data_IF_698654949661
#
_entry.id   IF_698654949661
#
_cell.length_a   1.000
_cell.length_b   1.000
_cell.length_c   1.000
_cell.angle_alpha   90.00
_cell.angle_beta   90.00
_cell.angle_gamma   90.00
#
_symmetry.space_group_name_H-M   'P 1'
#
loop_
_entity.id
_entity.type
_entity.pdbx_description
1 polymer ?
#
# COMPACT_ATOMS: atom_id res chain seq x y z
N UNK A 1 25.02 29.76 17.78
CA UNK A 1 24.59 28.34 18.68
C UNK A 1 24.16 27.50 17.58
N UNK A 2 25.03 26.50 17.52
CA UNK A 2 25.09 25.23 16.61
C UNK A 2 23.92 24.36 16.96
N UNK A 3 23.08 24.34 16.15
CA UNK A 3 22.05 23.17 16.65
C UNK A 3 23.01 21.97 16.15
N UNK A 4 23.27 20.81 17.27
CA UNK A 4 23.48 19.24 17.08
C UNK A 4 22.37 18.88 15.98
N UNK A 5 23.13 18.14 15.08
CA UNK A 5 22.55 16.95 14.10
C UNK A 5 22.56 16.04 14.92
N UNK A 6 21.35 15.18 14.90
CA UNK A 6 20.90 13.65 15.76
C UNK A 6 21.93 13.43 14.99
N UNK A 7 23.02 12.58 15.57
CA UNK A 7 23.61 11.44 15.05
C UNK A 7 23.42 9.76 14.86
N UNK A 8 21.56 9.77 15.49
CA UNK A 8 21.00 8.28 15.04
C UNK A 8 21.23 8.14 13.36
N UNK A 9 22.02 7.44 13.18
CA UNK A 9 21.55 6.37 11.70
C UNK A 9 20.70 5.93 11.79
N UNK A 10 19.36 5.42 11.18
CA UNK A 10 18.80 4.42 11.34
C UNK A 10 19.29 3.33 10.96
N UNK A 11 19.35 1.98 11.62
CA UNK A 11 19.96 0.67 11.99
C UNK A 11 19.34 -0.37 11.11
N UNK A 12 18.06 0.19 10.57
CA UNK A 12 16.83 -0.45 10.18
C UNK A 12 16.41 -0.54 8.71
N UNK A 13 17.15 -0.82 7.89
CA UNK A 13 16.22 -0.32 6.32
C UNK A 13 15.14 0.18 5.86
N UNK A 14 14.49 -0.56 6.62
CA UNK A 14 12.70 -0.67 7.10
C UNK A 14 12.38 0.73 7.44
N UNK A 15 13.35 1.57 8.43
CA UNK A 15 13.05 2.44 9.43
C UNK A 15 12.67 2.22 11.09
N UNK A 16 11.80 2.74 11.74
CA UNK A 16 11.76 2.42 12.66
C UNK A 16 10.55 1.30 12.98
N UNK A 17 10.93 0.00 13.74
CA UNK A 17 9.79 -0.83 14.15
C UNK A 17 8.82 -0.26 15.03
N UNK A 18 7.41 -0.72 14.86
CA UNK A 18 6.41 -1.03 15.89
C UNK A 18 6.51 -2.78 15.92
N UNK A 19 5.68 -3.10 16.89
CA UNK A 19 5.27 -4.48 16.94
C UNK A 19 3.65 -4.88 17.86
N UNK A 20 2.58 -4.88 17.61
CA UNK A 20 1.50 -4.63 17.47
C UNK A 20 1.31 -6.10 18.47
N UNK A 21 0.89 -6.38 19.58
CA UNK A 21 0.12 -7.64 20.52
C UNK A 21 -1.02 -7.52 20.95
N UNK A 22 -1.98 -8.20 20.30
CA UNK A 22 -3.17 -8.33 21.20
C UNK A 22 -4.16 -9.98 20.45
N UNK A 23 -4.88 -10.33 21.71
CA UNK A 23 -5.76 -11.53 20.77
C UNK A 23 -5.34 -12.43 20.20
N UNK A 24 -3.91 -13.27 20.08
CA UNK A 24 -3.19 -13.89 19.58
C UNK A 24 -2.91 -13.63 17.99
N UNK A 25 -2.54 -12.16 17.35
CA UNK A 25 -2.35 -11.59 16.62
C UNK A 25 -1.13 -10.94 17.36
N UNK A 26 -0.12 -11.03 16.07
CA UNK A 26 1.06 -10.14 16.12
C UNK A 26 1.25 -9.47 15.13
N UNK A 27 1.33 -8.18 14.70
CA UNK A 27 1.67 -7.35 14.13
C UNK A 27 3.17 -6.34 13.56
N UNK A 28 4.09 -6.83 12.75
CA UNK A 28 5.10 -5.56 12.83
C UNK A 28 4.97 -4.75 11.88
N UNK A 29 5.27 -3.36 12.18
CA UNK A 29 4.40 -2.22 11.32
C UNK A 29 6.17 -1.42 11.11
N UNK A 30 6.51 -0.73 9.89
CA UNK A 30 7.62 0.26 9.58
C UNK A 30 7.02 1.23 9.43
N UNK A 31 7.85 1.95 10.23
CA UNK A 31 7.88 3.59 9.34
C UNK A 31 7.97 3.90 8.05
N UNK A 32 9.25 3.30 7.37
CA UNK A 32 9.19 3.44 5.83
C UNK A 32 7.93 2.81 5.17
N UNK A 33 7.10 3.99 4.54
CA UNK A 33 5.64 3.93 4.21
C UNK A 33 4.73 3.46 4.62
N UNK A 34 4.98 3.55 6.20
CA UNK A 34 4.17 3.04 7.28
C UNK A 34 3.75 1.45 6.85
N UNK A 35 4.49 0.72 6.73
CA UNK A 35 4.51 -0.86 6.29
C UNK A 35 4.12 -1.71 7.05
N UNK A 36 3.25 -2.52 6.80
CA UNK A 36 2.91 -3.80 7.26
C UNK A 36 3.63 -4.72 7.20
N UNK A 37 4.80 -5.07 7.95
CA UNK A 37 5.44 -5.58 7.34
C UNK A 37 5.12 -7.41 8.05
N UNK A 38 4.85 -7.53 8.91
CA UNK A 38 3.93 -8.81 8.97
C UNK A 38 2.79 -9.00 9.78
N UNK A 39 2.10 -9.96 9.44
CA UNK A 39 0.70 -10.00 10.20
C UNK A 39 0.91 -11.62 10.36
N UNK A 40 0.78 -12.14 11.62
CA UNK A 40 0.55 -13.63 12.45
C UNK A 40 -0.93 -13.65 13.16
N UNK A 41 -1.47 -14.66 13.73
CA UNK A 41 -2.26 -15.29 14.26
C UNK A 41 -1.99 -16.67 14.92
N UNK A 42 -1.63 -16.54 15.97
CA UNK A 42 -1.27 -17.91 16.98
C UNK A 42 0.18 -18.62 15.87
N UNK A 43 0.90 -17.47 15.52
CA UNK A 43 2.10 -18.10 14.93
C UNK A 43 2.04 -18.17 12.97
N UNK A 44 1.24 -18.19 13.28
CA UNK A 44 0.58 -18.31 11.29
C UNK A 44 0.72 -17.22 10.78
N UNK A 45 1.05 -17.11 9.65
CA UNK A 45 1.10 -15.86 8.84
C UNK A 45 0.24 -15.52 8.25
N UNK A 46 -0.24 -14.53 7.83
CA UNK A 46 -1.53 -13.98 7.52
C UNK A 46 -1.35 -13.43 6.10
N UNK A 47 -0.01 -12.61 6.16
CA UNK A 47 0.69 -11.85 5.12
C UNK A 47 1.87 -12.40 5.05
N UNK A 48 2.40 -12.19 3.31
CA UNK A 48 3.86 -12.39 3.55
C UNK A 48 4.92 -11.63 4.29
N UNK A 49 5.85 -12.03 4.74
CA UNK A 49 6.56 -11.02 5.58
C UNK A 49 7.80 -10.65 5.00
N UNK A 50 8.90 -9.49 5.36
CA UNK A 50 9.65 -8.90 4.79
C UNK A 50 10.37 -8.88 6.17
N UNK A 51 12.18 -8.89 6.08
CA UNK A 51 13.00 -8.49 7.17
C UNK A 51 13.03 -7.18 7.35
N UNK A 52 12.89 -6.49 8.64
CA UNK A 52 13.59 -5.33 8.96
C UNK A 52 14.30 -4.72 8.19
N UNK A 53 15.57 -5.38 8.22
CA UNK A 53 17.01 -4.51 7.15
C UNK A 53 17.03 -5.28 5.78
N UNK A 54 16.06 -5.63 5.12
CA UNK A 54 15.48 -5.47 3.96
C UNK A 54 15.08 -4.67 3.30
N UNK A 55 15.62 -4.16 1.72
CA UNK A 55 14.63 -3.71 1.05
C UNK A 55 13.62 -4.22 0.68
N UNK A 56 12.51 -3.21 1.27
CA UNK A 56 11.00 -4.16 0.95
C UNK A 56 10.44 -4.55 -0.66
N UNK A 57 11.13 -5.80 -0.58
CA UNK A 57 10.00 -6.50 -1.97
C UNK A 57 8.77 -5.97 -2.12
N UNK A 58 8.66 -5.42 -3.88
CA UNK A 58 7.39 -5.37 -4.10
C UNK A 58 5.99 -4.56 -3.48
N UNK A 59 6.60 -3.26 -2.85
CA UNK A 59 5.61 -2.63 -2.56
C UNK A 59 4.90 -3.49 -1.43
N UNK A 60 5.21 -4.78 -0.80
CA UNK A 60 4.66 -5.33 0.27
C UNK A 60 3.90 -4.46 1.68
N UNK A 61 2.83 -4.42 1.86
CA UNK A 61 2.46 -3.86 2.67
C UNK A 61 2.24 -2.43 3.37
N UNK A 62 2.98 -1.81 2.26
CA UNK A 62 3.53 -0.23 2.68
C UNK A 62 1.55 0.48 1.64
N UNK A 63 1.42 1.57 2.66
CA UNK A 63 0.09 2.48 2.37
C UNK A 63 0.57 3.73 1.49
N UNK A 64 -0.76 3.36 0.05
CA UNK A 64 -0.54 3.71 -1.14
C UNK A 64 -0.93 5.26 -0.84
N UNK A 65 -0.16 6.34 -0.89
CA UNK A 65 -1.14 7.33 -1.15
C UNK A 65 -0.38 9.04 -1.81
N UNK A 66 -0.56 9.76 -2.42
CA UNK A 66 -2.02 10.04 -2.19
C UNK A 66 -2.90 9.46 -4.01
N UNK A 67 -2.28 8.69 -4.26
CA UNK A 67 -2.91 7.39 -4.92
C UNK A 67 -2.43 5.76 -4.89
N UNK A 68 -3.38 5.41 -5.13
CA UNK A 68 -2.78 3.55 -5.43
C UNK A 68 -2.41 3.38 -6.79
N UNK A 69 -1.93 2.51 -7.37
CA UNK A 69 -1.43 1.53 -8.72
C UNK A 69 -0.94 3.28 -9.31
N UNK A 70 -1.16 3.10 -11.03
CA UNK A 70 -0.70 3.60 -11.74
C UNK A 70 -1.35 4.95 -12.22
N UNK A 71 -0.34 5.94 -12.68
CA UNK A 71 -1.03 7.52 -13.47
C UNK A 71 -0.60 7.09 -14.55
N UNK A 72 -0.96 6.89 -15.71
CA UNK A 72 -0.31 6.77 -17.15
C UNK A 72 0.22 7.64 -17.37
N UNK A 73 1.69 7.91 -17.95
CA UNK A 73 2.40 8.61 -18.42
C UNK A 73 2.89 9.52 -16.87
N UNK A 74 2.61 9.41 -15.96
CA UNK A 74 2.54 10.53 -14.78
C UNK A 74 1.62 11.63 -15.20
N UNK A 75 0.81 11.69 -16.39
CA UNK A 75 0.06 12.65 -16.64
C UNK A 75 -1.72 12.72 -15.79
N UNK A 76 -1.88 13.42 -15.11
CA UNK A 76 -3.14 13.61 -14.72
C UNK A 76 -4.12 15.13 -14.93
N UNK A 77 -5.25 15.04 -15.00
CA UNK A 77 -5.78 16.34 -14.78
C UNK A 77 -6.88 16.32 -13.77
N UNK A 78 -6.62 17.77 -13.54
CA UNK A 78 -7.48 18.16 -12.48
C UNK A 78 -8.39 19.24 -12.48
N UNK A 79 -9.26 19.57 -11.43
CA UNK A 79 -9.92 21.04 -11.95
C UNK A 79 -9.69 21.42 -13.54
N UNK A 80 -9.20 21.12 -14.08
CA UNK A 80 -8.86 21.10 -16.04
C UNK A 80 -7.72 21.94 -16.02
N UNK A 81 -7.05 21.65 -14.98
CA UNK A 81 -5.19 21.49 -15.05
C UNK A 81 -4.60 20.33 -15.37
N UNK A 82 -3.40 20.34 -16.54
CA UNK A 82 -2.57 19.04 -16.67
C UNK A 82 -1.67 19.09 -15.79
N UNK A 83 -1.25 18.14 -15.01
CA UNK A 83 -0.69 17.68 -14.27
C UNK A 83 0.91 16.83 -14.64
N UNK A 84 1.95 17.03 -14.13
CA UNK A 84 2.94 15.50 -15.02
C UNK A 84 3.34 15.14 -13.45
N UNK A 85 3.39 14.37 -13.00
CA UNK A 85 4.22 13.55 -12.03
C UNK A 85 5.56 13.24 -12.48
N UNK A 86 6.77 12.57 -11.47
CA UNK A 86 7.78 11.60 -11.62
C UNK A 86 7.60 10.40 -12.38
N UNK A 87 7.71 10.33 -13.10
CA UNK A 87 7.92 8.49 -13.57
C UNK A 87 8.49 8.14 -12.39
N UNK A 88 8.18 7.13 -11.35
CA UNK A 88 8.66 6.24 -10.08
C UNK A 88 8.75 5.03 -11.19
N UNK A 89 8.18 4.42 -12.01
CA UNK A 89 8.13 2.74 -12.36
C UNK A 89 8.88 3.05 -14.05
N UNK A 90 10.27 3.79 -14.49
CA UNK A 90 10.61 3.91 -15.40
C UNK A 90 10.47 2.95 -16.66
N UNK A 91 10.36 1.38 -16.13
CA UNK A 91 10.02 0.57 -17.32
C UNK A 91 8.65 0.85 -17.63
N UNK A 92 7.70 0.94 -17.61
CA UNK A 92 6.49 0.89 -18.05
C UNK A 92 5.95 2.84 -18.20
N UNK A 93 6.90 3.70 -17.74
CA UNK A 93 6.85 5.00 -18.06
C UNK A 93 5.59 5.49 -16.97
N UNK A 94 5.49 5.17 -15.53
CA UNK A 94 4.11 5.10 -14.92
C UNK A 94 4.85 6.14 -13.87
N UNK A 95 3.29 6.95 -13.03
CA UNK A 95 4.12 7.41 -12.09
C UNK A 95 3.43 6.79 -10.77
N UNK A 96 3.88 5.82 -9.95
CA UNK A 96 3.42 4.76 -9.44
C UNK A 96 3.21 4.81 -7.73
N UNK A 97 1.92 4.41 -7.22
CA UNK A 97 1.95 4.04 -5.90
C UNK A 97 1.98 5.23 -4.82
N UNK A 98 2.00 6.70 -5.30
CA UNK A 98 1.72 7.73 -4.44
C UNK A 98 3.46 8.23 -4.50
N UNK A 99 3.23 8.92 -3.52
CA UNK A 99 4.36 9.85 -3.04
C UNK A 99 4.66 9.35 -1.56
N UNK A 100 4.04 8.77 -0.86
CA UNK A 100 4.97 8.17 0.54
C UNK A 100 4.99 6.92 0.97
N UNK A 101 5.61 6.30 -0.41
CA UNK A 101 5.49 4.76 -0.64
C UNK A 101 6.94 4.49 0.10
N UNK A 102 8.20 5.79 -0.19
CA UNK A 102 9.12 5.16 0.58
C UNK A 102 9.78 6.27 1.42
N UNK A 103 8.30 7.45 2.26
CA UNK A 103 8.64 8.61 3.17
C UNK A 103 9.32 7.60 4.41
N UNK A 104 9.58 8.20 5.37
CA UNK A 104 9.96 7.84 6.87
C UNK A 104 8.77 8.25 7.56
N UNK A 105 7.65 7.60 7.81
CA UNK A 105 6.59 7.91 9.08
C UNK A 105 7.23 8.63 10.34
N UNK A 106 6.58 9.58 10.68
CA UNK A 106 6.36 10.07 11.90
C UNK A 106 5.35 8.91 12.65
N UNK A 107 5.93 8.06 13.98
CA UNK A 107 5.11 7.83 14.85
C UNK A 107 4.63 8.89 15.55
N UNK A 108 3.43 9.05 16.02
CA UNK A 108 2.68 9.95 16.73
C UNK A 108 2.03 9.09 17.93
N UNK A 109 1.45 8.17 18.06
CA UNK A 109 1.05 7.36 19.43
C UNK A 109 1.31 6.08 18.94
N UNK A 110 1.79 5.08 20.45
CA UNK A 110 1.41 3.82 20.07
C UNK A 110 1.45 2.98 21.29
N UNK A 111 0.73 1.91 21.50
CA UNK A 111 0.52 0.85 22.32
C UNK A 111 0.41 -0.10 21.87
N UNK A 112 0.07 -1.50 22.81
CA UNK A 112 0.21 -3.15 22.44
C UNK A 112 -0.31 -3.56 21.42
N UNK A 113 -1.93 -2.72 21.04
CA UNK A 113 -3.17 -2.65 20.06
C UNK A 113 -2.46 -2.82 18.78
N UNK A 114 -1.92 -0.82 19.05
CA UNK A 114 -2.57 0.26 17.98
C UNK A 114 -1.28 0.86 17.63
N UNK A 115 -1.11 1.16 16.21
CA UNK A 115 0.16 2.44 16.47
C UNK A 115 -0.39 3.67 14.79
N UNK A 116 -0.19 4.75 15.56
CA UNK A 116 -0.68 5.65 14.16
C UNK A 116 0.17 6.39 14.05
N UNK A 117 1.25 6.29 12.29
CA UNK A 117 1.99 7.04 11.88
C UNK A 117 1.10 8.59 10.80
N UNK A 118 2.06 9.25 10.98
CA UNK A 118 1.59 10.12 10.09
C UNK A 118 2.86 10.75 8.98
N UNK A 119 3.24 11.46 7.57
CA UNK A 119 3.29 11.80 7.21
C UNK A 119 2.80 13.00 6.07
N UNK A 120 3.84 14.26 5.51
CA UNK A 120 3.29 15.14 5.05
C UNK A 120 3.12 14.98 3.64
N UNK A 121 2.10 14.56 2.38
CA UNK A 121 2.42 15.44 1.27
C UNK A 121 2.87 16.93 1.41
N UNK A 122 4.05 17.38 0.58
CA UNK A 122 4.28 18.27 0.15
C UNK A 122 3.99 18.73 -1.02
N UNK A 123 3.50 20.46 -1.51
CA UNK A 123 3.52 20.74 -2.72
C UNK A 123 4.64 20.66 -3.40
N UNK A 124 4.61 19.93 -4.43
CA UNK A 124 5.49 19.83 -5.44
C UNK A 124 5.19 19.77 -6.77
N UNK A 125 6.09 19.60 -7.93
CA UNK A 125 5.85 19.59 -9.29
C UNK A 125 4.54 18.50 -9.55
N UNK A 126 3.59 18.58 -10.46
CA UNK A 126 2.55 17.56 -10.60
C UNK A 126 1.57 16.78 -9.42
N UNK A 127 1.95 17.57 -7.95
CA UNK A 127 0.96 17.54 -7.52
C UNK A 127 0.85 18.45 -6.13
N UNK A 128 0.69 19.95 -6.95
CA UNK A 128 0.94 21.03 -5.87
C UNK A 128 -0.11 21.56 -4.79
N UNK A 129 -0.28 20.64 -3.92
CA UNK A 129 -1.23 20.43 -2.87
C UNK A 129 -0.38 19.77 -1.47
N UNK A 130 -1.06 20.44 -0.69
CA UNK A 130 -0.25 19.88 0.65
C UNK A 130 -1.00 18.73 1.92
N UNK A 131 -0.58 17.98 1.84
CA UNK A 131 -1.58 16.79 2.53
C UNK A 131 -1.02 16.60 4.00
N UNK A 132 -1.59 16.21 4.98
CA UNK A 132 -1.39 15.68 6.33
C UNK A 132 -2.07 14.34 6.05
N UNK A 133 -1.40 13.02 6.00
CA UNK A 133 -1.58 11.46 6.08
C UNK A 133 -1.26 11.11 7.05
N UNK A 134 -2.65 10.39 7.74
CA UNK A 134 -2.34 9.32 8.72
C UNK A 134 -3.08 8.08 8.86
N UNK A 135 -1.74 6.89 9.34
CA UNK A 135 -2.60 5.79 8.80
C UNK A 135 -2.40 5.06 10.48
N UNK A 136 -3.85 4.67 10.79
CA UNK A 136 -3.80 3.84 12.13
C UNK A 136 -4.21 1.82 11.97
N UNK A 137 -3.02 1.29 12.99
CA UNK A 137 -3.19 -0.04 12.59
C UNK A 137 -3.37 -0.57 14.08
N UNK A 138 -4.64 -0.98 13.76
CA UNK A 138 -5.00 -1.84 15.48
C UNK A 138 -5.57 -3.23 15.55
N UNK A 139 -5.15 -3.71 16.51
CA UNK A 139 -5.20 -5.49 16.29
C UNK A 139 -6.55 -5.27 17.34
N UNK A 140 -7.68 -6.30 16.91
CA UNK A 140 -8.96 -6.49 17.96
C UNK A 140 -9.02 -8.04 17.86
N UNK A 141 -10.44 -8.68 18.75
CA UNK A 141 -10.36 -10.10 18.16
C UNK A 141 -10.63 -10.68 17.16
N UNK A 142 -11.33 -9.57 15.70
CA UNK A 142 -11.22 -9.97 15.18
C UNK A 142 -10.43 -9.94 13.80
N UNK A 143 -9.26 -8.92 14.02
CA UNK A 143 -8.37 -9.25 13.42
C UNK A 143 -7.24 -8.00 13.49
N UNK A 144 -6.52 -6.95 12.14
CA UNK A 144 -6.32 -5.91 11.85
C UNK A 144 -6.97 -5.18 11.41
N UNK A 145 -7.57 -3.83 11.80
CA UNK A 145 -8.15 -3.04 11.06
C UNK A 145 -6.58 -1.80 10.62
N UNK A 146 -6.77 -1.33 9.16
CA UNK A 146 -5.96 0.02 9.10
C UNK A 146 -7.00 0.96 8.49
N UNK A 147 -6.71 2.04 9.59
CA UNK A 147 -7.43 3.43 8.66
C UNK A 147 -6.54 4.12 8.36
N UNK A 148 -6.76 4.89 6.83
CA UNK A 148 -6.22 6.08 6.67
C UNK A 148 -6.93 7.30 6.49
N UNK A 149 -6.32 8.48 7.12
CA UNK A 149 -6.87 9.74 7.23
C UNK A 149 -6.05 10.73 5.89
N UNK A 150 -6.63 11.82 5.29
CA UNK A 150 -6.22 12.56 4.76
C UNK A 150 -6.52 13.84 5.04
N UNK A 151 -5.71 14.97 5.43
CA UNK A 151 -6.37 16.41 5.74
C UNK A 151 -6.08 17.08 4.64
N UNK A 152 -5.97 17.52 4.17
CA UNK A 152 -6.25 19.02 2.83
C UNK A 152 -5.89 20.21 3.38
N UNK A 153 -4.62 20.84 3.54
CA UNK A 153 -3.73 22.08 3.83
C UNK A 153 -3.90 23.05 2.60
N UNK A 154 -4.51 22.60 1.58
CA UNK A 154 -4.53 23.69 0.54
C UNK A 154 -5.75 24.66 0.44
N UNK A 155 -5.92 25.63 -0.09
CA UNK A 155 -6.77 26.43 -0.45
C UNK A 155 -7.98 26.02 -1.20
N UNK A 156 -7.12 24.65 -2.19
CA UNK A 156 -8.16 24.32 -2.93
C UNK A 156 -8.51 22.63 -2.87
N UNK A 157 -9.35 22.33 -3.58
CA UNK A 157 -9.57 20.79 -3.61
C UNK A 157 -8.09 20.16 -4.14
N UNK A 158 -8.01 18.74 -3.56
CA UNK A 158 -6.71 18.00 -3.75
C UNK A 158 -7.42 16.69 -4.32
N UNK A 159 -6.64 16.22 -5.38
CA UNK A 159 -6.92 14.85 -6.27
C UNK A 159 -6.68 13.91 -5.12
N UNK A 160 -7.36 13.22 -4.06
CA UNK A 160 -6.97 11.72 -3.26
C UNK A 160 -7.31 10.32 -3.91
N UNK A 161 -6.69 9.37 -3.45
CA UNK A 161 -6.64 7.78 -3.36
C UNK A 161 -6.29 7.19 -2.68
N UNK A 162 -6.23 6.02 -1.94
CA UNK A 162 -5.34 5.85 -0.91
C UNK A 162 -5.72 3.78 -1.32
N UNK A 163 -4.84 3.32 -0.51
CA UNK A 163 -4.52 1.98 -0.79
C UNK A 163 -3.66 0.98 0.29
N UNK A 164 -4.18 -0.11 0.84
CA UNK A 164 -2.70 -1.42 1.26
C UNK A 164 -2.34 -1.88 0.30
N UNK A 165 -1.29 -2.40 0.54
CA UNK A 165 -0.88 -3.31 -0.56
C UNK A 165 -0.26 -4.38 0.25
N UNK A 166 -0.95 -5.68 0.56
CA UNK A 166 -0.64 -6.48 1.67
C UNK A 166 -0.49 -7.62 0.37
N UNK A 167 0.59 -8.48 1.11
CA UNK A 167 0.25 -10.23 -0.14
C UNK A 167 -0.30 -10.61 0.93
N UNK A 168 -1.02 -11.28 0.96
CA UNK A 168 -2.25 -12.02 1.92
C UNK A 168 -1.69 -13.66 1.34
N UNK A 169 -1.93 -14.44 2.87
CA UNK A 169 -1.61 -15.82 2.69
C UNK A 169 -2.49 -16.43 3.08
N UNK A 170 -2.90 -17.78 2.51
CA UNK A 170 -3.72 -18.34 2.53
C UNK A 170 -3.58 -19.79 3.56
N UNK A 171 -2.45 -19.73 3.94
CA UNK A 171 -2.20 -21.03 4.36
C UNK A 171 -0.49 -21.69 3.87
N UNK A 172 -0.57 -22.68 4.17
CA UNK A 172 0.84 -23.15 4.20
C UNK A 172 1.23 -24.14 2.58
N UNK A 173 0.26 -24.16 2.04
CA UNK A 173 0.51 -24.17 0.64
C UNK A 173 0.95 -23.31 -0.21
N UNK A 174 1.25 -23.79 -1.72
CA UNK A 174 1.31 -23.00 -2.82
C UNK A 174 0.00 -22.02 -3.53
N UNK A 175 0.17 -21.56 -3.70
CA UNK A 175 -0.64 -20.34 -3.94
C UNK A 175 -1.72 -20.38 -5.35
N UNK A 176 -0.71 -21.57 -6.56
CA UNK A 176 -2.10 -22.13 -6.91
C UNK A 176 -3.16 -23.35 -6.35
N UNK A 177 -3.07 -23.53 -4.97
CA UNK A 177 -3.73 -24.63 -4.35
C UNK A 177 -4.46 -23.75 -3.48
N UNK A 178 -4.46 -22.20 -3.14
CA UNK A 178 -5.38 -21.45 -2.36
C UNK A 178 -6.66 -21.42 -3.10
N UNK A 179 -7.28 -21.32 -1.97
CA UNK A 179 -9.52 -21.01 -2.94
C UNK A 179 -9.10 -19.49 -2.75
N UNK A 180 -10.16 -18.95 -3.49
CA UNK A 180 -10.51 -17.46 -3.85
C UNK A 180 -11.78 -17.49 -3.90
N UNK A 181 -12.58 -16.57 -3.03
CA UNK A 181 -13.96 -15.59 -3.34
C UNK A 181 -13.75 -14.46 -3.41
N UNK A 182 -13.94 -14.38 -4.60
CA UNK A 182 -14.22 -12.62 -5.03
C UNK A 182 -15.65 -12.14 -5.63
N UNK A 183 -16.37 -11.62 -4.42
CA UNK A 183 -17.70 -11.10 -5.09
C UNK A 183 -17.65 -9.79 -6.40
N UNK A 184 -16.65 -9.82 -7.39
CA UNK A 184 -16.43 -9.09 -8.57
C UNK A 184 -17.27 -9.31 -9.66
N UNK A 185 -17.80 -8.48 -10.29
CA UNK A 185 -18.65 -8.45 -11.63
C UNK A 185 -17.83 -8.07 -12.78
N UNK A 186 -16.60 -6.98 -12.65
CA UNK A 186 -16.10 -6.20 -13.55
C UNK A 186 -14.63 -6.44 -13.45
N UNK A 187 -13.61 -6.91 -14.49
CA UNK A 187 -12.20 -6.80 -14.77
C UNK A 187 -11.68 -5.29 -15.17
N UNK A 188 -10.43 -5.22 -14.96
CA UNK A 188 -10.20 -4.15 -15.38
C UNK A 188 -9.06 -4.83 -16.46
N UNK A 189 -9.49 -4.51 -17.61
CA UNK A 189 -8.01 -4.96 -18.46
C UNK A 189 -7.38 -4.19 -18.74
N UNK A 190 -6.09 -4.31 -19.21
CA UNK A 190 -4.98 -3.61 -19.56
C UNK A 190 -4.06 -3.86 -20.37
N UNK A 191 -3.10 -3.20 -20.95
CA UNK A 191 -1.99 -3.55 -21.86
C UNK A 191 -0.94 -4.77 -21.53
N UNK A 192 -0.28 -5.34 -22.02
CA UNK A 192 0.44 -6.99 -21.91
C UNK A 192 1.95 -6.02 -21.24
N UNK A 193 2.44 -4.36 -21.87
CA UNK A 193 3.57 -4.20 -22.09
C UNK A 193 3.94 -3.52 -21.12
N UNK A 194 2.45 -2.42 -20.90
CA UNK A 194 2.44 -0.98 -19.49
C UNK A 194 1.76 -1.06 -18.53
N UNK A 195 0.80 -2.25 -18.69
CA UNK A 195 -0.65 -2.58 -17.64
C UNK A 195 -1.15 -1.19 -17.36
N UNK A 196 -1.40 -0.31 -18.99
CA UNK A 196 -2.28 1.15 -18.65
C UNK A 196 -3.60 0.44 -18.69
N UNK A 197 -4.77 1.15 -18.23
CA UNK A 197 -6.24 0.77 -18.38
C UNK A 197 -6.69 0.10 -19.75
N UNK A 198 -6.96 -0.22 -19.99
CA UNK A 198 -7.99 -0.66 -21.43
C UNK A 198 -9.24 -0.20 -21.44
N UNK A 199 -10.09 -1.34 -20.71
CA UNK A 199 -11.56 -1.04 -20.73
C UNK A 199 -11.72 -1.89 -19.36
N UNK A 200 -13.22 -1.82 -19.15
CA UNK A 200 -13.95 -2.72 -18.08
C UNK A 200 -14.51 -3.21 -18.74
N UNK A 201 -14.44 -4.76 -18.40
CA UNK A 201 -14.73 -5.98 -19.20
C UNK A 201 -15.54 -6.65 -18.14
N UNK A 202 -16.79 -7.72 -18.45
CA UNK A 202 -17.15 -8.36 -17.41
C UNK A 202 -16.36 -9.62 -16.97
N UNK A 203 -15.92 -10.32 -15.66
CA UNK A 203 -15.96 -11.32 -15.66
C UNK A 203 -15.49 -12.95 -16.50
N UNK A 204 -16.99 -12.71 -17.18
CA UNK A 204 -17.33 -13.71 -17.73
C UNK A 204 -16.67 -13.88 -19.11
N UNK A 205 -16.37 -12.86 -19.31
CA UNK A 205 -15.54 -12.34 -20.37
C UNK A 205 -14.53 -13.37 -20.74
N UNK A 206 -13.67 -14.04 -19.79
CA UNK A 206 -12.91 -14.39 -19.43
C UNK A 206 -12.79 -15.93 -17.95
N UNK A 207 -14.09 -16.30 -17.85
CA UNK A 207 -14.76 -16.75 -16.67
C UNK A 207 -13.25 -17.31 -15.83
N UNK A 208 -12.81 -18.46 -16.90
CA UNK A 208 -12.07 -19.26 -16.20
C UNK A 208 -10.71 -18.37 -15.50
N UNK A 209 -10.14 -17.27 -16.17
CA UNK A 209 -9.23 -16.61 -15.47
C UNK A 209 -9.65 -15.52 -14.39
N UNK A 210 -10.81 -15.16 -14.71
CA UNK A 210 -11.27 -13.82 -13.79
C UNK A 210 -12.63 -14.11 -12.68
N UNK A 211 -13.50 -14.98 -12.95
CA UNK A 211 -14.48 -15.17 -12.51
C UNK A 211 -14.31 -16.05 -11.51
N UNK A 212 -14.36 -15.06 -9.68
CA UNK A 212 -14.23 -16.01 -8.77
C UNK A 212 -15.10 -15.43 -7.52
N UNK A 213 -16.41 -15.60 -8.11
CA UNK A 213 -17.82 -14.94 -7.34
C UNK A 213 -18.02 -16.45 -6.64
N UNK A 214 -18.04 -17.40 -7.25
CA UNK A 214 -17.85 -18.64 -6.55
C UNK A 214 -16.72 -19.04 -6.30
N UNK A 215 -16.41 -19.69 -4.89
CA UNK A 215 -15.21 -20.12 -4.90
C UNK A 215 -14.39 -21.02 -5.32
N UNK A 216 -13.32 -21.15 -6.10
CA UNK A 216 -12.48 -22.05 -6.40
C UNK A 216 -11.06 -21.71 -5.98
N UNK A 217 -10.74 -22.70 -6.45
CA UNK A 217 -9.05 -22.96 -6.19
C UNK A 217 -7.90 -22.26 -7.14
N UNK A 218 -7.37 -21.54 -6.82
CA UNK A 218 -6.63 -20.20 -8.20
C UNK A 218 -6.38 -21.12 -9.15
N UNK A 219 -5.13 -22.22 -9.35
CA UNK A 219 -4.71 -23.03 -9.87
C UNK A 219 -3.20 -22.00 -10.35
N UNK A 220 -3.09 -22.34 -11.75
CA UNK A 220 -1.55 -21.80 -12.60
C UNK A 220 -1.76 -20.32 -12.77
N UNK A 221 -1.86 -19.03 -12.14
CA UNK A 221 -1.94 -17.69 -13.23
C UNK A 221 -0.79 -17.67 -13.61
N UNK A 222 -1.14 -17.24 -15.03
CA UNK A 222 -0.42 -16.74 -15.40
C UNK A 222 -0.05 -14.95 -15.33
N UNK A 223 0.70 -14.23 -14.69
CA UNK A 223 0.72 -12.61 -14.38
C UNK A 223 1.82 -11.99 -15.71
#
# INVERSE_FOLDING_TARGET
MTAAVPTETPTVVSGTPVVLRAHGYEAAIASVGASLRSLTYEGRDLVVPFDADELRPGYRGTTLAPWPNRVVDGIHHFDGVEHQLPLTEPNRGHALHGLLSWVDWNILEASDDAVTLTATVTAQAGYPWWLVVSTTYRLAANGLTQTVRATNLSDTPAPWGTGPHPYLVAGPATLDEWTLGLPADTVLEVTPDRLAPVALASVTSDAERFDFRDERVLGAVEI
#
